data_IF_467462419890
#
_entry.id   IF_467462419890
#
_cell.length_a   1.000
_cell.length_b   1.000
_cell.length_c   1.000
_cell.angle_alpha   90.00
_cell.angle_beta   90.00
_cell.angle_gamma   90.00
#
_symmetry.space_group_name_H-M   'P 1'
#
loop_
_entity.id
_entity.type
_entity.pdbx_description
1 polymer ?
#
# COMPACT_ATOMS: atom_id res chain seq x y z
N UNK A 1 -16.88 64.03 -7.88
CA UNK A 1 -16.26 63.58 -7.20
C UNK A 1 -17.61 62.57 -7.23
N UNK A 2 -17.77 61.00 -7.10
CA UNK A 2 -19.03 60.29 -7.02
C UNK A 2 -18.58 59.09 -7.76
N UNK A 3 -17.76 58.18 -7.41
CA UNK A 3 -18.09 57.00 -7.07
C UNK A 3 -18.41 56.01 -7.64
N UNK A 4 -17.65 55.24 -8.10
CA UNK A 4 -18.54 53.44 -8.85
C UNK A 4 -18.89 52.85 -8.11
N UNK A 5 -19.57 51.84 -7.71
CA UNK A 5 -20.12 50.69 -6.86
C UNK A 5 -18.82 49.54 -7.49
N UNK A 6 -18.46 49.12 -6.41
CA UNK A 6 -17.45 47.86 -6.38
C UNK A 6 -18.29 46.53 -6.80
N UNK A 7 -17.86 45.82 -7.98
CA UNK A 7 -18.13 44.82 -8.15
C UNK A 7 -17.74 43.28 -7.06
N UNK A 8 -18.90 42.67 -6.88
CA UNK A 8 -18.63 41.74 -5.62
C UNK A 8 -18.26 40.74 -6.57
N UNK A 9 -16.69 40.21 -5.64
CA UNK A 9 -15.65 39.41 -5.67
C UNK A 9 -16.40 37.95 -5.40
N UNK A 10 -16.71 37.11 -6.33
CA UNK A 10 -17.64 35.86 -6.07
C UNK A 10 -15.80 35.38 -5.62
N UNK A 11 -15.98 35.08 -4.35
CA UNK A 11 -14.95 33.82 -3.97
C UNK A 11 -14.96 32.29 -3.86
N UNK A 12 -15.09 32.20 -5.65
CA UNK A 12 -14.40 30.57 -5.95
C UNK A 12 -13.91 30.12 -4.35
N UNK A 13 -15.09 29.40 -3.81
CA UNK A 13 -14.57 28.22 -2.72
C UNK A 13 -13.75 27.15 -3.23
N UNK A 14 -12.78 27.28 -4.17
CA UNK A 14 -11.79 26.03 -4.25
C UNK A 14 -11.62 24.92 -3.12
N UNK A 15 -12.57 24.13 -3.56
CA UNK A 15 -12.80 22.81 -3.00
C UNK A 15 -11.36 22.17 -2.65
N UNK A 16 -10.66 22.47 -1.20
CA UNK A 16 -9.51 21.91 -1.42
C UNK A 16 -9.20 20.46 -1.01
N UNK A 17 -9.22 19.76 -2.78
CA UNK A 17 -9.63 18.13 -2.05
C UNK A 17 -8.36 17.55 -1.06
N UNK A 18 -8.49 17.32 -0.18
CA UNK A 18 -7.40 16.79 1.03
C UNK A 18 -6.60 15.64 0.19
N UNK A 19 -5.00 16.10 0.28
CA UNK A 19 -4.15 15.51 -0.46
C UNK A 19 -4.19 14.23 -0.28
N UNK A 20 -3.92 13.95 -1.26
CA UNK A 20 -3.99 12.03 -1.49
C UNK A 20 -2.86 11.84 -0.22
N UNK A 21 -3.31 10.99 0.81
CA UNK A 21 -2.76 10.32 1.85
C UNK A 21 -1.93 9.34 1.54
N UNK A 22 -0.64 10.16 1.54
CA UNK A 22 0.60 9.52 1.42
C UNK A 22 1.34 8.20 1.58
N UNK A 23 0.97 6.85 1.13
CA UNK A 23 1.33 5.79 1.97
C UNK A 23 2.23 6.03 2.21
N UNK A 24 2.93 5.32 3.60
CA UNK A 24 4.58 5.28 3.56
C UNK A 24 5.00 3.84 4.62
N UNK A 25 5.79 3.27 4.34
CA UNK A 25 5.93 1.81 5.16
C UNK A 25 6.01 1.83 7.08
N UNK A 26 5.81 1.56 7.21
CA UNK A 26 5.25 0.62 8.69
C UNK A 26 6.60 0.39 8.97
N UNK A 27 7.20 0.58 10.24
CA UNK A 27 8.68 -0.34 10.76
C UNK A 27 8.76 -1.32 10.54
N UNK A 28 7.94 -2.32 11.01
CA UNK A 28 7.93 -3.84 10.81
C UNK A 28 8.38 -4.10 9.06
N UNK A 29 7.52 -3.40 8.03
CA UNK A 29 7.87 -3.60 6.73
C UNK A 29 9.27 -3.52 6.31
N UNK A 30 9.23 -2.32 6.96
CA UNK A 30 10.95 -1.11 6.76
C UNK A 30 12.01 -2.56 6.76
N UNK A 31 11.84 -3.07 7.94
CA UNK A 31 12.93 -4.01 8.87
C UNK A 31 12.91 -5.88 8.02
N UNK A 32 11.17 -5.64 7.15
CA UNK A 32 11.36 -7.11 6.13
C UNK A 32 11.82 -6.66 4.88
N UNK A 33 12.15 -5.38 4.37
CA UNK A 33 12.83 -5.18 3.61
C UNK A 33 14.26 -4.42 2.97
N UNK A 34 15.02 -4.84 2.13
CA UNK A 34 16.72 -3.83 2.03
C UNK A 34 16.07 -2.74 1.63
N UNK A 35 16.71 -1.46 1.85
CA UNK A 35 16.83 -0.58 0.93
C UNK A 35 16.75 -0.23 -0.19
N UNK A 36 16.87 -1.33 -1.13
CA UNK A 36 17.00 -1.16 -2.63
C UNK A 36 15.58 -1.71 -2.70
N UNK A 37 14.47 -2.80 -2.05
CA UNK A 37 13.03 -2.85 -2.16
C UNK A 37 12.61 -2.10 -1.38
N UNK A 38 12.70 -1.26 -0.53
CA UNK A 38 11.84 0.00 -0.26
C UNK A 38 11.95 1.10 -0.92
N UNK A 39 13.17 1.26 -2.16
CA UNK A 39 13.25 2.24 -3.08
C UNK A 39 12.14 1.62 -4.23
N UNK A 40 11.79 0.56 -4.19
CA UNK A 40 10.93 -0.08 -5.35
C UNK A 40 9.25 0.16 -5.15
N UNK A 41 9.16 0.17 -3.91
CA UNK A 41 8.04 -0.05 -3.25
C UNK A 41 7.67 2.06 -3.17
N UNK A 42 8.54 2.63 -3.36
CA UNK A 42 8.05 4.17 -3.37
C UNK A 42 8.38 4.25 -4.86
N UNK A 43 8.96 3.61 -5.75
CA UNK A 43 8.92 4.00 -7.18
C UNK A 43 7.67 3.61 -7.46
N UNK A 44 7.02 2.80 -6.74
CA UNK A 44 5.83 2.15 -7.36
C UNK A 44 4.42 3.09 -7.13
N UNK A 45 4.62 3.42 -5.85
CA UNK A 45 3.69 4.43 -5.44
C UNK A 45 3.81 6.04 -6.10
N UNK A 46 4.88 6.22 -6.28
CA UNK A 46 5.38 7.80 -7.22
C UNK A 46 4.62 7.52 -8.46
N UNK A 47 4.86 6.08 -9.41
CA UNK A 47 4.40 5.71 -10.92
C UNK A 47 3.22 5.71 -11.14
N UNK A 48 2.55 5.47 -10.10
CA UNK A 48 0.98 4.80 -10.11
C UNK A 48 0.95 3.49 -11.21
N UNK A 49 1.68 2.92 -11.77
CA UNK A 49 1.46 2.19 -12.76
C UNK A 49 1.42 1.14 -12.08
N UNK A 50 1.09 0.56 -10.93
CA UNK A 50 0.88 -0.72 -10.27
C UNK A 50 -0.06 -0.10 -9.55
N UNK A 51 -1.12 -1.18 -9.59
CA UNK A 51 -2.66 -0.71 -8.37
C UNK A 51 -2.02 -0.88 -7.07
N UNK A 52 -2.68 -0.01 -6.23
CA UNK A 52 -2.20 -0.08 -4.55
C UNK A 52 -2.36 -1.27 -3.95
N UNK A 53 -3.44 -1.47 -4.16
CA UNK A 53 -3.80 -3.05 -4.10
C UNK A 53 -2.60 -4.03 -4.12
N UNK A 54 -2.40 -3.59 -5.25
CA UNK A 54 -0.91 -5.19 -5.66
C UNK A 54 0.69 -5.11 -5.32
N UNK A 55 0.78 -3.37 -4.80
CA UNK A 55 1.25 -2.89 -3.77
C UNK A 55 1.66 -3.39 -2.20
N UNK A 56 0.27 -3.09 -2.02
CA UNK A 56 0.01 -3.60 -0.49
C UNK A 56 0.40 -5.13 -0.72
N UNK A 57 -0.15 -6.15 -1.53
CA UNK A 57 -0.35 -7.22 -1.25
C UNK A 57 1.45 -7.35 -1.32
N UNK A 58 1.84 -7.25 -2.18
CA UNK A 58 3.34 -7.40 -2.38
C UNK A 58 3.74 -6.94 -0.92
N UNK A 59 3.80 -6.00 -0.72
CA UNK A 59 4.25 -5.46 0.82
C UNK A 59 4.33 -6.90 2.07
N UNK A 60 2.86 -7.16 1.69
CA UNK A 60 2.68 -8.26 2.93
C UNK A 60 3.17 -9.60 2.63
N UNK A 61 3.26 -10.12 1.32
CA UNK A 61 3.99 -11.41 1.10
C UNK A 61 5.07 -11.18 1.32
N UNK A 62 6.12 -10.30 0.95
CA UNK A 62 7.37 -9.93 1.44
C UNK A 62 7.72 -9.96 2.91
N UNK A 63 6.55 -9.46 3.88
CA UNK A 63 6.69 -9.24 5.18
C UNK A 63 6.28 -10.87 5.62
N UNK A 64 6.00 -11.85 5.19
CA UNK A 64 5.10 -13.15 5.82
C UNK A 64 7.13 -14.00 4.62
N UNK A 65 7.41 -13.04 4.23
CA UNK A 65 8.54 -14.02 3.52
C UNK A 65 9.83 -14.12 4.44
N UNK A 66 9.51 -12.61 4.83
CA UNK A 66 11.05 -12.51 5.55
C UNK A 66 10.66 -13.34 7.33
N UNK A 67 9.85 -13.50 7.38
CA UNK A 67 9.22 -14.62 8.77
C UNK A 67 9.43 -15.45 8.42
N UNK A 68 9.63 -16.28 7.32
CA UNK A 68 10.11 -17.45 7.22
C UNK A 68 11.29 -18.09 7.02
N UNK A 69 12.04 -16.71 6.36
CA UNK A 69 13.59 -16.74 5.98
C UNK A 69 14.17 -16.34 7.25
N UNK A 70 13.49 -15.49 8.16
CA UNK A 70 14.43 -14.95 8.86
C UNK A 70 15.55 -14.08 7.98
N UNK A 71 15.24 -13.24 7.01
CA UNK A 71 16.31 -12.39 6.48
C UNK A 71 15.38 -11.21 5.87
N UNK A 72 15.62 -10.32 5.11
CA UNK A 72 14.87 -9.05 4.72
C UNK A 72 14.77 -9.34 2.76
N UNK A 73 14.05 -9.18 2.74
CA UNK A 73 13.98 -9.10 0.81
C UNK A 73 14.69 -8.42 0.58
N UNK A 74 15.01 -8.70 -0.76
CA UNK A 74 16.32 -7.70 -1.74
C UNK A 74 15.27 -7.13 -2.67
N UNK A 75 15.57 -6.20 -3.61
CA UNK A 75 15.13 -5.57 -4.49
C UNK A 75 14.96 -7.01 -5.79
N UNK A 76 15.41 -7.75 -6.00
CA UNK A 76 15.00 -8.31 -7.37
C UNK A 76 13.81 -9.69 -6.37
N UNK A 77 14.51 -9.83 -5.68
CA UNK A 77 12.75 -10.76 -4.66
C UNK A 77 11.60 -10.03 -4.87
N UNK A 78 11.99 -8.54 -4.26
CA UNK A 78 10.72 -7.86 -3.94
C UNK A 78 9.75 -7.24 -5.90
N UNK A 79 10.46 -7.38 -7.15
CA UNK A 79 10.24 -7.26 -8.27
C UNK A 79 9.39 -8.44 -8.95
N UNK A 80 10.45 -10.08 -8.03
CA UNK A 80 9.53 -10.89 -8.45
C UNK A 80 7.82 -11.01 -7.79
N UNK A 81 8.23 -10.77 -6.35
CA UNK A 81 7.00 -10.81 -5.68
C UNK A 81 5.96 -10.03 -6.21
N UNK A 82 6.07 -9.03 -6.63
CA UNK A 82 5.50 -7.84 -7.39
C UNK A 82 4.28 -8.87 -8.75
N UNK A 83 5.32 -9.07 -9.73
CA UNK A 83 5.10 -9.62 -10.70
C UNK A 83 4.38 -11.34 -10.51
N UNK A 84 4.29 -11.74 -9.28
CA UNK A 84 3.73 -13.10 -8.92
C UNK A 84 2.35 -12.59 -8.85
N UNK A 85 1.87 -11.46 -8.22
CA UNK A 85 0.90 -11.02 -7.57
C UNK A 85 -0.04 -10.54 -8.49
N UNK A 86 1.02 -9.58 -9.81
CA UNK A 86 -0.18 -9.68 -10.69
C UNK A 86 -0.56 -10.69 -11.56
N UNK A 87 -0.01 -11.29 -11.50
CA UNK A 87 -0.18 -12.93 -12.56
C UNK A 87 -1.52 -13.51 -11.88
N UNK A 88 -1.37 -13.42 -10.22
CA UNK A 88 -2.32 -14.12 -9.41
C UNK A 88 -4.09 -13.27 -9.23
N UNK A 89 -3.86 -12.62 -10.38
CA UNK A 89 -5.72 -11.59 -10.21
C UNK A 89 -6.45 -13.01 -10.83
N UNK A 90 -6.57 -14.03 -11.37
CA UNK A 90 -6.47 -15.46 -12.08
C UNK A 90 -7.41 -16.11 -11.12
N UNK A 91 -6.99 -16.50 -9.41
CA UNK A 91 -6.82 -16.80 -9.04
C UNK A 91 -7.96 -16.60 -7.65
N UNK A 92 -9.64 -17.10 -8.06
CA UNK A 92 -10.59 -17.72 -7.40
C UNK A 92 -10.25 -18.60 -6.97
N UNK A 93 -9.94 -18.65 -5.45
CA UNK A 93 -10.12 -19.51 -4.23
C UNK A 93 -11.87 -19.85 -4.60
N UNK A 94 -12.39 -20.76 -4.09
CA UNK A 94 -13.54 -20.69 -4.40
C UNK A 94 -14.15 -21.08 -3.07
N UNK A 95 -14.15 -19.65 -2.11
CA UNK A 95 -14.32 -19.80 -0.65
C UNK A 95 -15.40 -20.59 -0.31
N UNK A 96 -15.25 -21.64 0.23
CA UNK A 96 -15.99 -23.09 1.36
C UNK A 96 -15.97 -22.24 2.02
N UNK A 97 -17.21 -22.22 2.80
CA UNK A 97 -17.61 -21.22 4.13
C UNK A 97 -17.15 -22.51 5.18
N UNK A 98 -16.24 -22.62 5.36
CA UNK A 98 -15.69 -24.00 6.00
C UNK A 98 -14.20 -23.78 6.70
N UNK A 99 -13.61 -22.51 6.78
CA UNK A 99 -12.62 -22.85 7.50
C UNK A 99 -11.86 -21.35 7.66
N UNK A 100 -13.07 -20.23 8.48
CA UNK A 100 -12.80 -19.08 9.13
C UNK A 100 -13.08 -19.40 10.98
N UNK A 101 -12.25 -20.86 11.32
CA UNK A 101 -12.00 -21.08 12.82
C UNK A 101 -10.62 -20.16 13.27
N UNK A 102 -10.27 -18.78 13.09
CA UNK A 102 -9.54 -18.59 14.57
C UNK A 102 -9.50 -19.21 15.31
N UNK A 103 -8.73 -19.73 16.11
CA UNK A 103 -8.40 -20.81 17.48
C UNK A 103 -8.46 -19.24 18.42
N UNK A 104 -9.55 -18.74 18.57
CA UNK A 104 -9.41 -17.62 19.54
C UNK A 104 -8.54 -18.46 20.78
N UNK A 105 -8.20 -17.25 21.57
CA UNK A 105 -8.05 -16.98 22.47
C UNK A 105 -7.07 -18.86 23.52
N UNK A 106 -5.67 -18.48 23.54
CA UNK A 106 -5.33 -19.56 24.70
C UNK A 106 -4.17 -18.19 25.47
N UNK A 107 -4.29 -18.33 26.74
CA UNK A 107 -3.92 -17.51 27.98
C UNK A 107 -2.74 -17.46 28.08
N UNK A 108 -1.98 -16.44 28.12
CA UNK A 108 -0.50 -16.35 29.12
C UNK A 108 0.01 -17.70 29.68
N UNK A 109 0.92 -18.31 29.76
CA UNK A 109 2.05 -18.94 31.20
C UNK A 109 3.63 -17.81 31.04
#
# INVERSE_FOLDING_TARGET
MSILPETARVRRMEAKTPPPMRRVLHDCEKRSLSLEAQGIVYKHLAMGKVPLEIIERAIQEAVSLCGLKHSSVDGPLFEAIVDAVMDDITFEIPVSPLEMAYPSSSWIC
#
